data_IF_857100678310
#
_entry.id   IF_857100678310
#
_cell.length_a   1.000
_cell.length_b   1.000
_cell.length_c   1.000
_cell.angle_alpha   90.00
_cell.angle_beta   90.00
_cell.angle_gamma   90.00
#
_symmetry.space_group_name_H-M   'P 1'
#
loop_
_entity.id
_entity.type
_entity.pdbx_description
1 polymer ?
#
# COMPACT_ATOMS: atom_id res chain seq x y z
N UNK A 1 -9.89 17.43 29.27
CA UNK A 1 -9.05 16.28 29.33
C UNK A 1 -9.38 15.56 30.28
N UNK A 2 -10.00 14.26 30.35
CA UNK A 2 -10.18 13.08 31.05
C UNK A 2 -8.62 12.67 31.29
N UNK A 3 -8.04 13.19 32.38
CA UNK A 3 -7.42 11.94 33.03
C UNK A 3 -7.71 10.73 33.50
N UNK A 4 -7.21 9.59 32.59
CA UNK A 4 -7.34 8.60 32.90
C UNK A 4 -6.65 7.43 32.31
N UNK A 5 -5.16 6.97 32.21
CA UNK A 5 -4.37 6.47 31.75
C UNK A 5 -5.51 5.14 31.00
N UNK A 6 -6.41 4.43 31.48
CA UNK A 6 -7.67 3.43 30.15
C UNK A 6 -7.82 4.49 29.06
N UNK A 7 -8.19 5.31 29.70
CA UNK A 7 -8.98 6.54 28.28
C UNK A 7 -7.43 6.81 27.31
N UNK A 8 -6.17 7.31 27.70
CA UNK A 8 -5.03 7.32 26.99
C UNK A 8 -4.99 6.11 26.21
N UNK A 9 -4.49 4.97 26.79
CA UNK A 9 -4.62 3.73 26.22
C UNK A 9 -5.13 3.54 24.67
N UNK A 10 -6.50 3.72 25.36
CA UNK A 10 -7.74 3.90 24.26
C UNK A 10 -7.40 4.62 23.10
N UNK A 11 -7.56 5.67 22.94
CA UNK A 11 -7.28 6.64 22.41
C UNK A 11 -5.73 6.41 21.08
N UNK A 12 -4.58 6.14 22.47
CA UNK A 12 -3.63 5.68 21.56
C UNK A 12 -3.75 4.69 20.76
N UNK A 13 -4.49 3.26 21.14
CA UNK A 13 -4.22 1.90 20.35
C UNK A 13 -5.34 2.31 19.26
N UNK A 14 -6.19 2.76 19.46
CA UNK A 14 -7.58 3.58 18.30
C UNK A 14 -6.34 4.29 17.13
N UNK A 15 -5.83 4.83 17.57
CA UNK A 15 -4.99 6.01 16.40
C UNK A 15 -3.73 5.55 15.42
N UNK A 16 -2.82 4.54 16.40
CA UNK A 16 -2.42 3.32 15.86
C UNK A 16 -3.02 1.93 15.12
N UNK A 17 -4.02 1.82 14.76
CA UNK A 17 -4.82 1.04 13.92
C UNK A 17 -5.29 1.49 13.02
N UNK A 18 -5.81 3.23 13.36
CA UNK A 18 -6.06 3.80 12.15
C UNK A 18 -5.01 3.90 11.06
N UNK A 19 -3.68 4.68 11.82
CA UNK A 19 -2.59 4.68 11.28
C UNK A 19 -1.72 3.61 10.04
N UNK A 20 -2.37 2.27 11.15
CA UNK A 20 -2.13 1.16 10.31
C UNK A 20 -2.72 0.80 9.04
N UNK A 21 -4.06 1.27 9.32
CA UNK A 21 -5.03 1.26 8.18
C UNK A 21 -4.72 2.24 7.07
N UNK A 22 -4.41 3.15 7.26
CA UNK A 22 -3.73 4.41 5.84
C UNK A 22 -2.56 3.84 5.51
N UNK A 23 -1.52 3.19 6.65
CA UNK A 23 -0.37 2.75 5.84
C UNK A 23 -0.15 1.47 4.98
N UNK A 24 -1.24 0.79 5.10
CA UNK A 24 -1.53 -0.08 4.25
C UNK A 24 -1.85 -0.31 3.29
N UNK A 25 -3.31 1.18 3.11
CA UNK A 25 -4.22 1.61 1.90
C UNK A 25 -3.04 2.34 0.79
N UNK A 26 -1.86 3.15 1.54
CA UNK A 26 -0.81 3.40 0.79
C UNK A 26 0.44 2.47 0.06
N UNK A 27 0.29 1.17 0.69
CA UNK A 27 1.07 0.10 0.24
C UNK A 27 -0.08 -0.22 -1.08
N UNK A 28 -1.17 -0.54 -0.58
CA UNK A 28 -1.75 -1.27 -1.68
C UNK A 28 -1.94 -0.58 -3.07
N UNK A 29 -1.82 0.73 -2.75
CA UNK A 29 -2.25 2.05 -3.99
C UNK A 29 -1.02 1.90 -4.46
N UNK A 30 0.37 1.78 -3.92
CA UNK A 30 1.73 1.63 -4.08
C UNK A 30 1.77 0.60 -5.33
N UNK A 31 1.32 -0.53 -5.03
CA UNK A 31 0.96 -1.76 -6.25
C UNK A 31 -0.42 -1.71 -6.79
N UNK A 32 -1.17 -0.64 -7.23
CA UNK A 32 -1.56 -0.38 -8.57
C UNK A 32 -0.29 -0.34 -9.46
N UNK A 33 -0.46 -0.71 -10.85
CA UNK A 33 0.12 -0.09 -11.82
C UNK A 33 -0.56 1.07 -12.64
N UNK A 34 -0.01 2.01 -12.58
CA UNK A 34 -0.83 3.10 -13.41
C UNK A 34 -0.15 3.26 -14.36
N UNK A 35 0.07 2.13 -15.37
CA UNK A 35 1.12 2.38 -16.23
C UNK A 35 2.67 3.25 -16.65
N UNK A 36 2.79 3.66 -15.16
CA UNK A 36 4.50 3.92 -15.11
C UNK A 36 5.50 3.04 -14.93
N UNK A 37 6.39 2.85 -15.50
CA UNK A 37 7.96 2.12 -15.33
C UNK A 37 8.50 2.23 -13.79
N UNK A 38 7.70 1.60 -12.64
CA UNK A 38 8.12 0.97 -11.53
C UNK A 38 8.71 0.11 -10.87
N UNK A 39 10.47 -0.28 -10.64
CA UNK A 39 11.17 -1.18 -10.12
C UNK A 39 10.91 -2.01 -9.39
N UNK A 40 9.29 -1.84 -8.43
CA UNK A 40 9.13 -2.29 -7.51
C UNK A 40 8.14 -3.75 -8.06
N UNK A 41 8.30 -4.22 -9.58
CA UNK A 41 7.40 -5.11 -10.45
C UNK A 41 8.67 -5.92 -10.36
N UNK A 42 9.45 -5.82 -10.29
CA UNK A 42 10.75 -7.05 -9.86
C UNK A 42 10.94 -7.39 -8.60
N UNK A 43 10.19 -6.92 -7.96
CA UNK A 43 11.09 -7.06 -6.37
C UNK A 43 10.53 -8.81 -6.21
N UNK A 44 9.25 -9.46 -7.00
CA UNK A 44 9.31 -10.92 -6.44
C UNK A 44 10.08 -11.78 -7.66
N UNK A 45 10.68 -11.19 -8.75
CA UNK A 45 11.36 -12.21 -9.47
C UNK A 45 12.77 -12.13 -9.21
N UNK A 46 12.60 -14.02 -9.25
CA UNK A 46 14.04 -14.36 -8.89
C UNK A 46 14.70 -15.15 -9.75
N UNK A 47 16.03 -14.61 -9.82
CA UNK A 47 17.05 -15.71 -10.83
C UNK A 47 17.80 -16.68 -10.42
N UNK A 48 18.13 -17.24 -11.02
CA UNK A 48 19.43 -18.41 -10.32
C UNK A 48 20.60 -18.03 -10.68
N UNK A 49 21.38 -17.57 -9.55
CA UNK A 49 22.65 -17.07 -9.52
C UNK A 49 23.28 -18.04 -8.60
N UNK A 50 24.67 -18.59 -9.25
CA UNK A 50 25.37 -19.44 -8.68
C UNK A 50 24.80 -20.80 -8.09
N UNK A 51 23.78 -20.98 -8.36
CA UNK A 51 22.60 -22.20 -7.33
C UNK A 51 21.89 -22.05 -6.61
N UNK A 52 21.82 -20.55 -6.22
CA UNK A 52 20.98 -19.83 -5.67
C UNK A 52 19.77 -18.97 -6.58
N UNK A 53 18.74 -18.89 -5.98
CA UNK A 53 17.48 -18.29 -6.17
C UNK A 53 17.76 -17.07 -5.94
N UNK A 54 18.10 -15.83 -6.55
CA UNK A 54 17.86 -14.62 -6.11
C UNK A 54 17.44 -13.47 -6.49
N UNK A 55 16.98 -12.51 -6.22
CA UNK A 55 16.00 -11.15 -6.28
C UNK A 55 16.43 -10.36 -7.76
N UNK A 56 16.10 -9.92 -8.43
CA UNK A 56 16.80 -9.62 -9.60
C UNK A 56 17.45 -8.61 -9.18
N UNK A 57 17.22 -7.53 -7.86
CA UNK A 57 17.67 -6.48 -7.69
C UNK A 57 18.82 -6.38 -6.98
N UNK A 58 19.13 -7.69 -6.63
CA UNK A 58 20.04 -8.12 -5.77
C UNK A 58 21.37 -8.84 -6.97
N UNK A 59 21.18 -8.97 -8.29
CA UNK A 59 21.99 -8.99 -8.97
C UNK A 59 21.94 -8.36 -10.04
N UNK A 60 21.69 -7.37 -9.99
CA UNK A 60 22.22 -6.28 -10.88
C UNK A 60 21.23 -4.60 -10.79
N UNK A 61 21.80 -3.82 -11.44
CA UNK A 61 20.99 -2.48 -11.43
C UNK A 61 19.80 -2.07 -11.94
N UNK A 62 18.39 -1.87 -11.37
CA UNK A 62 17.03 -1.72 -12.35
C UNK A 62 17.41 0.02 -11.60
N UNK A 63 17.28 0.39 -13.11
CA UNK A 63 17.15 2.03 -13.53
C UNK A 63 15.90 2.16 -14.28
N UNK A 64 15.22 3.51 -13.90
CA UNK A 64 14.29 4.31 -14.66
C UNK A 64 14.63 4.77 -16.00
N UNK A 65 14.83 4.35 -17.11
CA UNK A 65 15.32 5.49 -18.64
C UNK A 65 14.25 6.21 -18.90
N UNK A 66 12.92 5.79 -18.72
CA UNK A 66 11.82 7.03 -18.45
C UNK A 66 10.80 6.45 -18.20
N UNK A 67 9.77 7.35 -18.38
CA UNK A 67 8.44 7.15 -17.39
C UNK A 67 7.69 5.65 -17.86
N UNK A 68 7.88 5.19 -19.28
CA UNK A 68 7.33 3.53 -19.42
C UNK A 68 9.03 2.34 -19.58
N UNK A 69 10.02 2.61 -18.93
CA UNK A 69 11.03 1.46 -19.61
C UNK A 69 11.88 2.17 -18.07
N UNK A 70 11.88 0.35 -17.96
CA UNK A 70 12.95 -0.02 -17.05
C UNK A 70 13.99 -0.30 -17.61
N UNK A 71 15.23 -0.20 -17.44
CA UNK A 71 16.08 -0.84 -17.59
C UNK A 71 17.22 -1.76 -16.39
N UNK A 72 17.48 -3.34 -16.37
CA UNK A 72 18.00 -3.87 -16.07
C UNK A 72 19.57 -4.28 -16.25
N UNK A 73 20.85 -3.61 -15.59
CA UNK A 73 21.74 -3.51 -16.00
C UNK A 73 22.66 -4.80 -14.49
N UNK A 74 23.10 -6.37 -15.37
CA UNK A 74 23.36 -7.55 -14.68
C UNK A 74 24.64 -7.13 -14.30
N UNK A 75 25.16 -7.47 -13.02
CA UNK A 75 26.56 -7.22 -12.57
C UNK A 75 27.12 -8.17 -13.65
N UNK A 76 26.73 -9.58 -13.92
CA UNK A 76 27.19 -10.57 -15.02
C UNK A 76 26.20 -10.77 -16.07
N UNK A 77 27.23 -10.77 -17.35
CA UNK A 77 26.41 -10.80 -18.98
C UNK A 77 25.64 -12.58 -19.10
N UNK A 78 26.33 -13.32 -18.14
CA UNK A 78 25.50 -14.24 -18.20
C UNK A 78 24.68 -14.45 -17.48
N UNK A 79 23.80 -13.42 -17.02
CA UNK A 79 22.53 -13.33 -16.27
C UNK A 79 22.04 -12.97 -17.21
N UNK A 80 21.85 -12.48 -17.94
CA UNK A 80 20.98 -11.86 -18.86
C UNK A 80 19.99 -12.70 -19.44
N UNK A 81 20.14 -13.86 -20.00
CA UNK A 81 19.03 -14.52 -20.62
C UNK A 81 18.14 -15.86 -19.25
N UNK A 82 19.07 -15.50 -18.01
CA UNK A 82 18.35 -16.45 -16.97
C UNK A 82 17.19 -15.32 -16.42
N UNK A 83 17.57 -13.56 -16.44
CA UNK A 83 16.70 -12.41 -16.09
C UNK A 83 15.61 -13.02 -17.12
N UNK A 84 15.63 -13.03 -18.57
CA UNK A 84 14.78 -12.82 -19.82
C UNK A 84 13.81 -14.01 -19.11
N UNK A 85 14.41 -15.23 -18.98
CA UNK A 85 13.21 -15.93 -18.83
C UNK A 85 12.62 -16.08 -17.59
N UNK A 86 13.07 -15.74 -16.28
CA UNK A 86 12.35 -15.30 -15.23
C UNK A 86 11.28 -14.26 -15.25
N UNK A 87 11.61 -13.09 -16.37
CA UNK A 87 10.48 -12.29 -16.63
C UNK A 87 9.58 -12.54 -17.41
N UNK A 88 9.41 -13.83 -18.42
CA UNK A 88 8.95 -14.19 -18.78
C UNK A 88 7.81 -15.31 -18.41
N UNK A 89 8.24 -16.00 -17.11
CA UNK A 89 7.69 -16.94 -16.93
C UNK A 89 6.63 -16.45 -15.44
N UNK A 90 7.20 -14.93 -15.41
CA UNK A 90 6.73 -14.47 -13.88
C UNK A 90 5.13 -13.99 -14.46
N UNK A 91 4.54 -13.87 -15.60
CA UNK A 91 3.46 -13.56 -16.13
C UNK A 91 2.96 -12.13 -15.54
N UNK A 92 3.85 -11.05 -15.64
CA UNK A 92 3.81 -9.98 -15.23
C UNK A 92 3.57 -8.57 -15.72
N UNK A 93 2.94 -9.64 -17.38
CA UNK A 93 2.65 -8.98 -18.76
C UNK A 93 3.46 -8.17 -19.32
N UNK A 94 4.72 -7.96 -19.07
CA UNK A 94 5.87 -7.21 -20.07
C UNK A 94 6.92 -7.79 -21.07
N UNK A 95 7.38 -7.78 -21.91
CA UNK A 95 8.43 -8.43 -22.58
C UNK A 95 9.36 -7.97 -22.61
N UNK A 96 10.19 -8.92 -22.40
CA UNK A 96 11.68 -8.10 -21.86
C UNK A 96 12.43 -7.98 -23.52
N UNK A 97 13.55 -7.13 -23.54
CA UNK A 97 14.18 -6.77 -24.50
C UNK A 97 15.85 -7.02 -24.20
N UNK A 98 16.52 -7.83 -24.65
CA UNK A 98 18.01 -8.01 -24.42
C UNK A 98 18.46 -7.44 -25.67
N UNK A 99 19.47 -6.77 -25.47
CA UNK A 99 20.45 -6.19 -26.50
C UNK A 99 21.92 -6.38 -26.27
N UNK A 100 22.21 -7.48 -25.15
CA UNK A 100 23.53 -8.41 -25.26
C UNK A 100 24.17 -7.27 -23.64
N UNK A 101 23.66 -6.23 -23.07
CA UNK A 101 24.18 -5.59 -22.17
C UNK A 101 23.20 -5.54 -21.07
N UNK A 102 22.22 -5.29 -21.48
CA UNK A 102 21.06 -4.69 -20.56
C UNK A 102 20.06 -5.14 -20.94
N UNK A 103 18.99 -5.56 -19.88
CA UNK A 103 17.12 -5.61 -20.49
C UNK A 103 16.51 -4.51 -19.93
N UNK A 104 15.85 -4.72 -21.32
CA UNK A 104 14.80 -3.48 -21.14
C UNK A 104 13.44 -3.86 -21.17
N UNK A 105 12.33 -3.50 -20.01
CA UNK A 105 11.17 -3.55 -19.80
C UNK A 105 10.86 -2.41 -20.41
N UNK A 106 9.57 -2.29 -21.25
CA UNK A 106 8.93 -1.28 -21.85
C UNK A 106 7.32 -1.50 -21.08
N UNK A 107 6.66 -0.48 -20.45
CA UNK A 107 5.20 -0.55 -19.98
C UNK A 107 4.47 -0.33 -21.30
N UNK A 108 3.40 -0.66 -21.72
CA UNK A 108 2.56 -0.89 -22.84
C UNK A 108 1.82 0.39 -22.18
N UNK A 109 1.14 1.62 -23.20
CA UNK A 109 -0.24 2.29 -22.75
C UNK A 109 -1.32 1.82 -21.82
N UNK A 110 -2.09 2.23 -20.83
CA UNK A 110 -3.25 1.63 -20.64
C UNK A 110 -4.24 2.28 -21.74
N UNK A 111 -4.77 0.80 -21.48
CA UNK A 111 -6.45 0.89 -22.32
C UNK A 111 -6.89 1.77 -21.33
N UNK A 112 -8.38 2.26 -22.34
CA UNK A 112 -9.12 2.57 -21.39
C UNK A 112 -9.80 2.57 -20.88
N UNK A 113 -10.18 0.83 -20.52
CA UNK A 113 -10.82 -0.39 -20.03
C UNK A 113 -10.12 -0.83 -18.85
N UNK A 114 -8.69 -0.93 -19.34
CA UNK A 114 -7.92 -1.07 -17.92
C UNK A 114 -7.78 0.38 -16.59
N UNK A 115 -7.61 1.91 -17.61
CA UNK A 115 -7.66 2.72 -16.68
C UNK A 115 -9.49 2.56 -15.93
N UNK A 116 -10.23 2.41 -16.49
CA UNK A 116 -11.45 1.77 -15.89
C UNK A 116 -11.81 0.50 -14.82
N UNK A 117 -10.94 -0.36 -15.12
CA UNK A 117 -10.63 -1.56 -13.95
C UNK A 117 -10.03 -0.76 -12.97
N UNK A 118 -8.82 0.07 -13.40
CA UNK A 118 -7.78 0.47 -11.97
C UNK A 118 -8.64 1.53 -11.29
N UNK A 119 -9.84 2.16 -11.66
CA UNK A 119 -10.10 3.42 -11.04
C UNK A 119 -11.37 2.47 -9.90
N UNK A 120 -12.26 1.68 -10.47
CA UNK A 120 -12.94 1.10 -9.33
C UNK A 120 -11.90 -0.20 -8.85
N UNK A 121 -10.80 -0.49 -8.87
CA UNK A 121 -10.25 -1.24 -7.95
C UNK A 121 -9.20 0.29 -6.88
N UNK A 122 -9.17 1.39 -7.61
CA UNK A 122 -8.93 2.38 -6.01
C UNK A 122 -10.01 2.72 -4.98
N UNK A 123 -11.14 2.62 -5.78
CA UNK A 123 -12.35 3.03 -5.20
C UNK A 123 -13.12 1.85 -4.19
N UNK A 124 -12.86 0.64 -4.51
CA UNK A 124 -13.04 -0.41 -3.66
C UNK A 124 -12.04 -0.51 -2.69
N UNK A 125 -10.35 -0.46 -2.69
CA UNK A 125 -9.65 -0.06 -1.32
C UNK A 125 -9.94 0.68 -0.79
N UNK A 126 -10.44 2.35 -1.47
CA UNK A 126 -10.70 3.02 -0.48
C UNK A 126 -12.18 2.95 0.53
N UNK A 127 -13.09 2.59 0.13
CA UNK A 127 -14.22 2.48 1.04
C UNK A 127 -13.53 0.95 1.77
N UNK A 128 -13.00 -0.10 1.16
CA UNK A 128 -12.49 -0.75 2.31
C UNK A 128 -11.78 -0.55 3.85
N UNK A 129 -11.03 0.73 3.60
CA UNK A 129 -10.81 1.52 4.34
C UNK A 129 -11.25 2.39 5.41
N UNK A 130 -12.76 2.78 4.68
CA UNK A 130 -13.03 3.60 5.36
C UNK A 130 -13.72 2.67 6.16
N UNK A 131 -14.41 1.47 5.83
CA UNK A 131 -15.29 -0.13 6.74
C UNK A 131 -14.43 0.19 7.88
N UNK A 132 -12.94 -0.49 7.50
CA UNK A 132 -11.90 -0.77 8.38
C UNK A 132 -12.24 0.02 9.76
N UNK A 133 -11.71 2.00 9.46
CA UNK A 133 -11.86 2.96 10.42
C UNK A 133 -13.22 3.14 11.00
N UNK A 134 -14.13 2.50 10.55
CA UNK A 134 -15.53 2.77 11.10
C UNK A 134 -15.69 1.64 12.44
N UNK A 135 -15.08 0.21 11.55
CA UNK A 135 -14.64 -0.59 12.82
C UNK A 135 -14.27 -0.42 14.29
N UNK A 136 -13.19 0.32 13.81
CA UNK A 136 -12.48 0.69 14.52
C UNK A 136 -12.76 1.99 15.57
N UNK A 137 -13.72 2.73 15.33
CA UNK A 137 -14.31 3.43 15.62
C UNK A 137 -15.31 2.98 16.76
N UNK A 138 -15.72 1.93 16.02
CA UNK A 138 -17.23 1.30 16.95
C UNK A 138 -16.70 0.28 17.98
N UNK A 139 -15.45 -0.42 17.81
CA UNK A 139 -14.76 -0.87 18.94
C UNK A 139 -14.18 -0.06 19.94
N UNK A 140 -13.41 1.00 19.48
CA UNK A 140 -13.61 2.30 20.45
C UNK A 140 -14.66 2.73 21.56
N UNK A 141 -15.78 2.93 20.98
CA UNK A 141 -17.26 3.24 21.43
C UNK A 141 -17.54 2.20 22.35
N UNK A 142 -17.61 0.89 22.20
CA UNK A 142 -18.15 -0.03 22.76
C UNK A 142 -17.36 -0.18 24.22
N UNK A 143 -15.71 0.36 23.90
CA UNK A 143 -15.24 -0.18 25.13
C UNK A 143 -15.35 1.27 25.99
N UNK A 144 -15.56 2.54 25.71
CA UNK A 144 -15.95 3.79 26.00
C UNK A 144 -17.45 3.30 27.56
N UNK A 145 -18.41 2.91 26.47
CA UNK A 145 -19.45 2.73 27.08
C UNK A 145 -19.47 1.22 28.12
N UNK A 146 -18.63 0.45 27.68
CA UNK A 146 -17.98 -0.34 29.30
C UNK A 146 -17.74 0.25 30.50
N UNK A 147 -16.86 1.00 30.41
CA UNK A 147 -16.06 1.82 30.95
C UNK A 147 -16.79 2.67 31.63
N UNK A 148 -17.80 3.34 31.33
CA UNK A 148 -19.14 4.20 31.53
C UNK A 148 -20.25 3.35 32.34
N UNK A 149 -20.30 2.13 31.74
CA UNK A 149 -21.22 0.49 32.63
C UNK A 149 -20.51 0.26 34.21
N UNK A 150 -19.04 -0.16 33.99
CA UNK A 150 -17.96 0.19 35.35
C UNK A 150 -17.75 1.08 35.92
N UNK A 151 -18.33 2.27 35.78
CA UNK A 151 -17.94 3.88 36.36
C UNK A 151 -17.07 3.93 37.04
N UNK A 152 -16.17 4.02 35.78
CA UNK A 152 -14.93 4.19 35.46
C UNK A 152 -14.55 5.66 34.99
N UNK A 153 -16.06 6.17 34.34
CA UNK A 153 -15.74 7.49 33.93
C UNK A 153 -17.47 8.00 34.13
N UNK A 154 -17.57 8.85 34.46
CA UNK A 154 -18.78 10.23 34.40
C UNK A 154 -19.29 10.29 32.80
N UNK A 155 -20.71 10.21 32.99
CA UNK A 155 -21.49 10.82 31.67
C UNK A 155 -20.67 12.27 31.14
N UNK A 156 -20.07 12.53 31.85
CA UNK A 156 -19.89 13.87 30.54
C UNK A 156 -18.47 13.55 30.10
N UNK A 157 -17.71 12.73 31.02
CA UNK A 157 -16.55 12.15 30.19
C UNK A 157 -16.23 11.54 28.97
N UNK A 158 -17.53 10.48 29.06
CA UNK A 158 -17.81 9.33 28.00
C UNK A 158 -18.77 10.48 27.18
N UNK A 159 -19.44 11.57 26.83
CA UNK A 159 -19.65 12.36 26.02
C UNK A 159 -18.85 13.23 25.38
N UNK A 160 -17.42 13.90 26.34
CA UNK A 160 -16.21 14.45 25.75
C UNK A 160 -15.27 13.23 25.04
N UNK A 161 -14.98 12.00 25.09
CA UNK A 161 -14.21 11.10 24.74
C UNK A 161 -15.01 10.86 23.22
N UNK A 162 -16.35 10.04 23.46
CA UNK A 162 -17.07 10.56 22.19
C UNK A 162 -16.79 11.17 21.18
N UNK A 163 -16.62 12.27 21.39
CA UNK A 163 -16.35 13.61 20.54
C UNK A 163 -14.89 13.59 19.89
N UNK A 164 -14.10 12.75 20.97
CA UNK A 164 -12.62 12.58 20.67
C UNK A 164 -12.61 11.81 19.56
N UNK A 165 -12.98 10.73 19.65
CA UNK A 165 -13.13 9.66 18.72
C UNK A 165 -13.45 9.62 17.48
N UNK A 166 -15.07 10.51 17.33
CA UNK A 166 -15.57 10.94 16.15
C UNK A 166 -14.42 11.63 15.17
N UNK A 167 -13.92 12.57 15.84
CA UNK A 167 -12.71 13.18 15.21
C UNK A 167 -11.66 13.19 14.78
N UNK A 168 -11.28 12.05 15.47
CA UNK A 168 -10.21 11.51 15.38
C UNK A 168 -10.65 10.54 14.28
N UNK A 169 -11.72 9.78 13.90
CA UNK A 169 -12.14 9.33 12.70
C UNK A 169 -12.09 9.75 11.49
N UNK A 170 -12.90 11.24 11.97
CA UNK A 170 -13.08 12.27 10.90
C UNK A 170 -12.24 13.19 9.88
N UNK A 171 -10.61 13.04 10.80
CA UNK A 171 -9.36 13.38 10.07
C UNK A 171 -8.80 11.96 9.91
N UNK A 172 -9.08 11.06 10.04
CA UNK A 172 -8.26 9.74 9.03
C UNK A 172 -9.40 9.31 7.51
N UNK A 173 -10.48 9.80 7.94
CA UNK A 173 -11.83 9.40 6.61
C UNK A 173 -10.88 10.69 5.33
N UNK A 174 -10.83 12.31 5.64
CA UNK A 174 -10.33 13.16 5.00
C UNK A 174 -8.61 12.62 4.41
N UNK A 175 -7.96 12.25 5.26
CA UNK A 175 -6.84 11.29 4.92
C UNK A 175 -7.09 10.62 3.71
N UNK A 176 -8.08 9.45 3.93
CA UNK A 176 -8.06 8.61 3.17
C UNK A 176 -8.66 8.72 1.88
N UNK A 177 -9.93 9.98 1.66
CA UNK A 177 -10.24 10.54 0.67
C UNK A 177 -8.73 11.44 -0.15
N UNK A 178 -7.95 11.97 0.64
CA UNK A 178 -6.74 12.69 0.25
C UNK A 178 -5.75 11.49 -0.59
N UNK A 179 -5.82 10.44 -0.18
CA UNK A 179 -4.63 9.16 -0.55
C UNK A 179 -5.59 9.23 -2.33
N UNK A 180 -6.64 8.93 -1.65
CA UNK A 180 -7.57 7.83 -3.11
C UNK A 180 -7.32 9.17 -4.03
N UNK A 181 -7.74 10.64 -3.91
CA UNK A 181 -7.67 11.95 -4.97
C UNK A 181 -6.31 11.96 -5.65
N UNK A 182 -5.01 11.51 -4.58
CA UNK A 182 -4.07 11.40 -5.45
C UNK A 182 -3.19 10.53 -6.20
N UNK A 183 -4.26 9.21 -5.67
CA UNK A 183 -4.00 8.35 -6.18
C UNK A 183 -4.68 8.13 -7.99
N UNK A 184 -5.95 8.54 -8.10
CA UNK A 184 -6.83 8.71 -8.97
C UNK A 184 -6.44 10.02 -10.34
N UNK A 185 -5.72 10.57 -9.69
CA UNK A 185 -4.65 11.90 -11.09
C UNK A 185 -3.55 10.73 -11.72
#
# INVERSE_FOLDING_TARGET
MVDNEKVDELMLTMEEKLEKTASVLREEFANIRAGRANPHVLDKIQVDYYGAMTPVNQVGNISVADAKCLVISPWDASLLKGIEKAILQSNIGLTPTNDGKVIRLIFPDLTEDRRKEIAKQIKALSEGAKVAARNIRRDAMDQVKKMKTGKEISEDECASIEKDIDKTLSKQVELIDKYTAEKEK
#
